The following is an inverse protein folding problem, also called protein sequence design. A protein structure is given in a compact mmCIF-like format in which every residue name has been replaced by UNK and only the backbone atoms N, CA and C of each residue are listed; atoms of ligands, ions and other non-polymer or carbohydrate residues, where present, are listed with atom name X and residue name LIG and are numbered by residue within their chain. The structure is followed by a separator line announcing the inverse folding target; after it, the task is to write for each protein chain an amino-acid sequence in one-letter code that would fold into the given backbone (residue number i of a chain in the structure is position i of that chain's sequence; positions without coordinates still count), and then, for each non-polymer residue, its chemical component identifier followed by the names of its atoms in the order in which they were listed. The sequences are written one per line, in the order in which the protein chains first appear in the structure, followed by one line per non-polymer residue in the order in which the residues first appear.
data_IF_077371756932
#
_entry.id   IF_077371756932
#
_cell.length_a   1.000
_cell.length_b   1.000
_cell.length_c   1.000
_cell.angle_alpha   90.00
_cell.angle_beta   90.00
_cell.angle_gamma   90.00
#
_symmetry.space_group_name_H-M   'P 1'
#
loop_
_entity.id
_entity.type
_entity.pdbx_description
1 polymer ?
#
# COMPACT_ATOMS: atom_id res chain seq x y z
N UNK A 1 -27.64 6.66 5.32
CA UNK A 1 -27.79 5.26 4.74
C UNK A 1 -29.08 3.87 5.18
N UNK A 2 -29.43 4.06 6.87
CA UNK A 2 -30.17 2.61 7.18
C UNK A 2 -31.65 3.41 7.21
N UNK A 3 -31.24 4.41 7.72
CA UNK A 3 -32.67 5.15 8.00
C UNK A 3 -33.36 6.26 6.89
N UNK A 4 -32.41 6.56 5.79
CA UNK A 4 -32.56 7.20 4.49
C UNK A 4 -32.02 6.77 3.15
N UNK A 5 -31.63 5.49 3.09
CA UNK A 5 -30.81 5.14 2.00
C UNK A 5 -30.28 5.88 1.12
N UNK A 6 -30.20 6.78 1.62
CA UNK A 6 -28.98 7.75 1.13
C UNK A 6 -27.33 7.79 1.88
N UNK A 7 -26.60 7.67 1.03
CA UNK A 7 -25.35 8.08 1.31
C UNK A 7 -24.56 8.96 0.18
N UNK A 8 -23.57 10.19 0.81
CA UNK A 8 -22.42 10.38 -0.10
C UNK A 8 -21.59 10.03 -0.07
N UNK A 9 -20.79 9.54 -0.79
CA UNK A 9 -18.93 8.94 -0.69
C UNK A 9 -18.37 10.66 -1.04
N UNK A 10 -18.42 11.30 -2.47
CA UNK A 10 -18.01 12.35 -3.38
C UNK A 10 -16.84 13.52 -1.70
N UNK A 11 -17.53 13.69 -1.06
CA UNK A 11 -16.84 14.20 0.11
C UNK A 11 -15.62 14.26 1.12
N UNK A 12 -15.95 12.62 0.55
CA UNK A 12 -14.72 11.58 1.54
C UNK A 12 -13.59 11.48 1.00
N UNK A 13 -12.53 11.24 1.56
CA UNK A 13 -11.01 10.71 1.28
C UNK A 13 -11.12 9.06 0.90
N UNK A 14 -10.16 8.76 -0.26
CA UNK A 14 -10.15 7.26 -0.17
C UNK A 14 -10.09 6.59 1.09
N UNK A 15 -9.67 6.78 2.22
CA UNK A 15 -9.50 5.86 3.87
C UNK A 15 -10.80 5.86 4.14
N UNK A 16 -12.15 6.77 3.98
CA UNK A 16 -12.86 7.26 4.86
C UNK A 16 -13.76 6.08 4.20
N UNK A 17 -13.98 5.90 2.64
CA UNK A 17 -14.91 5.16 1.99
C UNK A 17 -14.34 4.22 1.73
N UNK A 18 -13.45 3.57 2.03
CA UNK A 18 -12.80 2.31 2.14
C UNK A 18 -12.80 2.15 3.75
N UNK A 19 -13.17 2.51 4.91
CA UNK A 19 -13.90 2.31 6.50
C UNK A 19 -15.48 1.98 6.17
N UNK A 20 -16.10 3.10 5.40
CA UNK A 20 -17.33 2.89 5.48
C UNK A 20 -17.77 1.49 4.67
N UNK A 21 -16.80 1.32 3.86
CA UNK A 21 -16.58 -0.76 2.85
C UNK A 21 -16.81 -1.34 3.98
N UNK A 22 -16.02 -1.10 4.46
CA UNK A 22 -16.01 -2.05 5.61
C UNK A 22 -16.98 -2.20 6.76
N UNK A 23 -17.61 -1.24 7.01
CA UNK A 23 -18.59 -1.17 7.98
C UNK A 23 -19.72 -1.81 7.60
N UNK A 24 -19.89 -1.24 6.24
CA UNK A 24 -20.98 -2.04 5.43
C UNK A 24 -21.03 -3.16 5.21
N UNK A 25 -19.60 -3.96 5.11
CA UNK A 25 -19.83 -5.69 5.57
C UNK A 25 -19.84 -6.09 7.15
N UNK A 26 -19.29 -5.67 7.98
CA UNK A 26 -19.49 -5.68 9.08
C UNK A 26 -21.15 -5.79 9.54
N UNK A 27 -21.75 -4.76 9.02
CA UNK A 27 -23.19 -4.74 9.22
C UNK A 27 -24.00 -5.45 8.35
N UNK A 28 -23.48 -6.54 7.03
CA UNK A 28 -24.16 -7.50 6.17
C UNK A 28 -24.72 -6.72 5.11
N UNK A 29 -24.67 -5.49 4.33
CA UNK A 29 -25.13 -4.59 3.54
C UNK A 29 -24.68 -4.69 1.89
N UNK A 30 -24.87 -5.60 2.00
CA UNK A 30 -24.05 -6.46 0.70
C UNK A 30 -24.53 -5.08 -0.37
N UNK A 31 -25.57 -4.76 -1.09
CA UNK A 31 -25.94 -4.04 -1.80
C UNK A 31 -25.51 -2.61 -1.68
N UNK A 32 -24.56 -2.06 -0.24
CA UNK A 32 -23.63 -0.64 -0.21
C UNK A 32 -22.78 -1.58 -0.24
N UNK A 33 -21.58 -2.26 -0.33
CA UNK A 33 -20.75 -2.78 -0.39
C UNK A 33 -20.43 -2.86 -1.88
N UNK A 34 -21.65 -3.30 -2.77
CA UNK A 34 -21.41 -3.25 -4.29
C UNK A 34 -21.50 -2.07 -4.50
N UNK A 35 -21.97 -1.00 -4.19
CA UNK A 35 -22.00 0.39 -4.60
C UNK A 35 -21.17 1.42 -4.44
N UNK A 36 -20.29 1.26 -3.43
CA UNK A 36 -19.20 1.29 -2.80
C UNK A 36 -17.89 0.85 -3.77
N UNK A 37 -18.07 -0.33 -4.07
CA UNK A 37 -16.86 -1.01 -4.64
C UNK A 37 -17.11 -0.17 -5.96
N UNK A 38 -18.18 -0.11 -6.80
CA UNK A 38 -18.16 0.65 -7.95
C UNK A 38 -17.96 1.95 -8.50
N UNK A 39 -18.39 2.80 -7.27
CA UNK A 39 -17.96 4.34 -6.85
C UNK A 39 -16.26 3.85 -7.06
N UNK A 40 -15.69 3.19 -6.09
CA UNK A 40 -14.36 2.98 -6.00
C UNK A 40 -14.06 3.42 -7.30
N UNK A 41 -14.20 2.28 -8.13
CA UNK A 41 -13.39 1.93 -8.99
C UNK A 41 -13.83 2.58 -10.29
N UNK A 42 -14.93 3.49 -10.25
CA UNK A 42 -14.71 4.76 -11.22
C UNK A 42 -13.98 5.83 -11.10
N UNK A 43 -13.03 5.80 -10.29
CA UNK A 43 -11.82 6.31 -10.49
C UNK A 43 -10.40 5.61 -10.00
N UNK A 44 -10.23 4.60 -11.02
CA UNK A 44 -8.97 3.48 -10.73
C UNK A 44 -7.37 4.34 -10.61
N UNK A 45 -7.44 5.48 -11.05
CA UNK A 45 -6.25 6.38 -11.23
C UNK A 45 -6.46 6.52 -9.47
N UNK A 46 -6.90 6.97 -8.77
CA UNK A 46 -6.98 7.14 -7.33
C UNK A 46 -6.86 5.95 -6.61
N UNK A 47 -7.26 4.66 -7.32
CA UNK A 47 -6.88 3.73 -6.23
C UNK A 47 -5.53 2.92 -6.70
N UNK A 48 -4.81 3.42 -7.84
CA UNK A 48 -3.64 3.26 -7.87
C UNK A 48 -2.73 4.22 -7.30
N UNK A 49 -2.56 5.16 -7.16
CA UNK A 49 -2.17 6.06 -5.67
C UNK A 49 -2.02 5.69 -4.79
N UNK A 50 -3.38 4.82 -4.15
CA UNK A 50 -3.09 4.30 -3.23
C UNK A 50 -3.66 2.79 -2.70
N UNK A 51 -2.37 2.47 -3.55
CA UNK A 51 -2.11 0.84 -3.81
C UNK A 51 -2.16 0.49 -2.65
N UNK A 52 -1.24 0.77 -1.76
CA UNK A 52 -0.74 -0.14 -0.55
C UNK A 52 -2.03 -0.13 0.63
N UNK A 53 -2.90 0.93 0.68
CA UNK A 53 -4.28 0.66 0.91
C UNK A 53 -5.26 -0.38 0.34
N UNK A 54 -5.24 -0.50 -0.54
CA UNK A 54 -5.90 -1.50 -1.21
C UNK A 54 -5.25 -2.76 -1.23
N UNK A 55 -4.11 -2.99 -1.05
CA UNK A 55 -3.39 -4.15 -0.66
C UNK A 55 -3.74 -4.60 0.42
N UNK A 56 -3.55 -3.80 1.54
CA UNK A 56 -3.70 -4.08 3.61
C UNK A 56 -5.62 -4.78 3.08
N UNK A 57 -6.79 -3.91 2.53
CA UNK A 57 -8.12 -4.40 2.71
C UNK A 57 -8.17 -5.28 1.81
N UNK A 58 -7.82 -5.84 0.72
CA UNK A 58 -7.89 -7.31 0.14
C UNK A 58 -7.26 -8.27 0.68
N UNK A 59 -6.68 -8.02 1.60
CA UNK A 59 -5.62 -8.83 2.19
C UNK A 59 -6.05 -9.47 3.46
N UNK A 60 -7.38 -8.52 4.08
CA UNK A 60 -8.02 -9.11 5.61
C UNK A 60 -9.59 -8.94 4.69
N UNK A 61 -10.09 -8.57 3.58
CA UNK A 61 -11.51 -8.56 3.49
C UNK A 61 -11.36 -9.50 2.14
N UNK A 62 -11.34 -10.23 1.92
CA UNK A 62 -11.17 -11.57 0.54
C UNK A 62 -12.40 -11.42 -0.25
N UNK A 63 -13.87 -10.96 0.26
CA UNK A 63 -14.94 -11.05 0.11
C UNK A 63 -15.44 -9.62 -1.18
N UNK A 64 -14.90 -8.58 -0.43
CA UNK A 64 -14.35 -7.88 -1.60
C UNK A 64 -14.06 -7.77 -3.37
N UNK A 65 -14.77 -8.81 -3.97
CA UNK A 65 -14.61 -9.27 -5.20
C UNK A 65 -14.03 -8.13 -6.14
N UNK A 66 -14.71 -7.24 -6.14
CA UNK A 66 -14.19 -6.44 -7.74
C UNK A 66 -12.89 -5.60 -7.45
N UNK A 67 -12.84 -5.36 -6.13
CA UNK A 67 -11.78 -4.69 -5.47
C UNK A 67 -10.26 -5.60 -5.86
N UNK A 68 -10.72 -7.06 -5.34
CA UNK A 68 -9.69 -7.93 -5.45
C UNK A 68 -9.17 -8.63 -6.69
N UNK A 69 -10.20 -8.28 -8.00
CA UNK A 69 -10.19 -8.24 -8.82
C UNK A 69 -9.16 -7.44 -9.93
N UNK A 70 -9.64 -6.36 -9.33
CA UNK A 70 -8.59 -5.12 -9.67
C UNK A 70 -7.56 -4.80 -9.53
N UNK A 71 -6.68 -4.90 -8.30
CA UNK A 71 -5.73 -5.04 -7.69
C UNK A 71 -4.71 -6.15 -8.20
N UNK A 72 -5.47 -7.66 -8.59
CA UNK A 72 -4.86 -8.51 -9.11
C UNK A 72 -4.32 -8.48 -10.54
N UNK A 73 -5.15 -7.72 -11.35
CA UNK A 73 -4.95 -7.60 -12.61
C UNK A 73 -4.26 -6.30 -12.69
N UNK A 74 -4.10 -5.40 -12.21
CA UNK A 74 -3.26 -4.39 -11.99
C UNK A 74 -1.68 -4.84 -11.82
N UNK A 75 -1.45 -5.78 -10.61
CA UNK A 75 -0.03 -5.88 -10.29
C UNK A 75 0.28 -7.07 -11.38
N UNK A 76 -0.46 -7.68 -12.14
CA UNK A 76 -0.21 -8.43 -12.89
C UNK A 76 0.82 -7.81 -14.04
N UNK A 77 -0.04 -6.86 -14.55
CA UNK A 77 -0.04 -5.97 -15.70
C UNK A 77 1.48 -4.91 -15.58
N UNK A 78 1.54 -4.00 -13.80
CA UNK A 78 2.88 -3.65 -13.87
C UNK A 78 3.40 -4.30 -12.24
N UNK A 79 3.92 -4.73 -11.65
CA UNK A 79 4.74 -5.81 -10.38
C UNK A 79 4.64 -3.96 -9.70
N UNK A 80 5.15 -3.13 -10.41
CA UNK A 80 5.88 -1.89 -9.75
C UNK A 80 5.10 -0.84 -8.91
N UNK A 81 3.75 -0.79 -9.75
CA UNK A 81 2.61 -0.37 -9.11
C UNK A 81 2.74 -0.06 -7.78
N UNK A 82 2.80 -0.83 -6.66
CA UNK A 82 2.85 -0.95 -5.51
C UNK A 82 3.77 0.00 -4.72
N UNK A 83 5.04 0.27 -5.56
CA UNK A 83 6.27 0.97 -5.28
C UNK A 83 6.27 2.39 -6.06
N UNK A 84 5.46 2.71 -6.77
CA UNK A 84 4.85 3.97 -7.09
C UNK A 84 3.39 4.57 -6.77
N UNK A 85 3.08 3.59 -5.72
CA UNK A 85 1.75 4.44 -4.99
C UNK A 85 2.55 5.59 -3.78
N UNK A 86 1.43 6.44 -3.81
CA UNK A 86 1.81 7.62 -3.35
C UNK A 86 1.67 7.40 -1.51
N UNK A 87 0.94 6.17 -1.44
CA UNK A 87 1.03 5.79 -0.02
C UNK A 87 1.85 4.42 0.59
N UNK A 88 2.95 4.34 -0.10
CA UNK A 88 4.03 3.44 -0.58
C UNK A 88 4.78 3.53 0.96
N UNK A 89 4.83 4.47 1.57
CA UNK A 89 5.41 4.90 2.96
C UNK A 89 4.67 4.18 4.25
N UNK A 90 3.30 4.03 3.82
CA UNK A 90 2.46 3.82 5.13
C UNK A 90 2.37 1.56 5.19
N UNK A 91 3.30 1.03 3.96
CA UNK A 91 3.34 -0.06 3.77
C UNK A 91 3.98 -0.81 5.21
N UNK A 92 3.41 -1.91 5.59
CA UNK A 92 3.77 -3.08 6.37
C UNK A 92 5.11 -3.67 6.20
N UNK A 93 5.87 -3.58 7.28
CA UNK A 93 7.44 -4.44 6.77
C UNK A 93 6.97 -5.71 6.18
N UNK A 94 6.39 -6.71 6.82
CA UNK A 94 5.85 -8.11 6.82
C UNK A 94 5.51 -8.10 5.31
N UNK A 95 4.50 -7.31 4.45
CA UNK A 95 4.25 -6.95 3.44
C UNK A 95 5.01 -6.93 2.41
N UNK A 96 6.00 -5.85 3.09
CA UNK A 96 7.16 -5.23 2.29
C UNK A 96 8.24 -6.18 1.61
N UNK A 97 8.40 -7.01 2.87
CA UNK A 97 8.97 -8.24 2.61
C UNK A 97 9.05 -9.61 1.91
N UNK A 98 7.63 -9.57 2.11
CA UNK A 98 7.01 -10.81 1.30
C UNK A 98 6.82 -10.06 -0.38
N UNK A 99 7.01 -9.34 -0.60
CA UNK A 99 6.56 -9.02 -2.05
C UNK A 99 8.37 -8.66 -2.28
N UNK A 100 9.25 -8.12 -1.76
CA UNK A 100 10.84 -8.29 -2.21
C UNK A 100 11.00 -10.15 -2.61
N UNK A 101 10.74 -10.54 -1.60
CA UNK A 101 11.35 -12.27 -1.99
C UNK A 101 10.37 -12.27 -2.88
N UNK A 102 9.33 -12.18 -3.28
CA UNK A 102 8.74 -12.76 -4.82
C UNK A 102 8.69 -12.10 -5.61
N UNK A 103 9.68 -10.90 -5.77
CA UNK A 103 10.33 -10.13 -6.63
C UNK A 103 11.57 -10.38 -6.42
N UNK A 104 12.49 -11.26 -5.89
CA UNK A 104 13.82 -11.46 -6.10
C UNK A 104 14.61 -11.57 -7.07
N UNK A 105 13.87 -11.46 -9.14
CA UNK A 105 14.47 -11.40 -9.92
C UNK A 105 15.42 -10.43 -10.35
N UNK A 106 16.59 -10.67 -10.55
CA UNK A 106 17.86 -9.49 -10.35
C UNK A 106 17.41 -8.39 -10.74
N UNK A 107 17.20 -8.25 -12.35
CA UNK A 107 16.92 -7.06 -12.77
C UNK A 107 16.10 -5.81 -12.00
N UNK A 108 15.04 -5.91 -11.11
CA UNK A 108 14.42 -4.83 -10.16
C UNK A 108 15.28 -4.63 -9.17
N UNK A 109 16.61 -5.39 -8.41
CA UNK A 109 17.30 -4.88 -7.51
C UNK A 109 17.55 -3.23 -7.48
N UNK A 110 17.81 -2.67 -7.92
CA UNK A 110 18.36 -1.33 -7.59
C UNK A 110 17.03 -0.03 -7.28
N UNK A 111 15.73 -0.56 -8.24
CA UNK A 111 14.90 -0.16 -8.02
C UNK A 111 14.28 -0.49 -6.33
N UNK A 112 14.11 -1.68 -6.46
CA UNK A 112 13.82 -2.03 -4.65
C UNK A 112 14.30 -1.55 -3.53
N UNK A 113 15.83 -1.68 -4.07
CA UNK A 113 16.80 -1.05 -2.56
C UNK A 113 16.68 0.47 -2.92
N UNK A 114 16.37 1.62 -3.69
CA UNK A 114 15.96 2.79 -3.57
C UNK A 114 14.58 2.80 -2.64
N UNK A 115 13.61 2.29 -3.09
CA UNK A 115 11.85 2.26 -2.19
C UNK A 115 12.68 1.96 -0.88
N UNK A 116 13.26 0.99 -0.52
CA UNK A 116 13.77 0.38 0.74
C UNK A 116 14.37 1.42 1.56
N UNK A 117 15.43 2.07 0.41
CA UNK A 117 15.78 3.21 1.21
C UNK A 117 14.81 4.38 1.66
N UNK A 118 13.88 4.88 0.90
CA UNK A 118 12.73 5.47 1.13
C UNK A 118 11.90 5.42 2.27
N UNK A 119 11.35 4.15 2.30
CA UNK A 119 11.17 3.08 3.15
C UNK A 119 11.33 3.22 5.06
N UNK A 120 12.89 2.92 4.58
CA UNK A 120 13.35 3.29 5.85
C UNK A 120 13.94 4.39 6.82
N UNK A 121 13.80 5.57 5.65
CA UNK A 121 13.70 6.74 6.12
C UNK A 121 12.94 7.53 6.52
N UNK A 122 11.44 7.50 5.93
CA UNK A 122 10.24 7.61 6.50
C UNK A 122 9.93 6.88 7.59
N UNK A 123 10.23 5.93 8.37
CA UNK A 123 10.10 5.16 9.22
C UNK A 123 11.05 5.68 10.32
N UNK A 124 11.62 6.31 10.28
CA UNK A 124 12.87 7.13 10.84
C UNK A 124 12.38 8.50 11.47
N UNK A 125 12.26 8.37 13.11
CA UNK A 125 12.43 10.28 13.18
C UNK A 125 13.19 10.78 13.41
N UNK A 126 14.79 9.99 13.12
CA UNK A 126 16.26 10.83 13.38
C UNK A 126 16.48 10.67 12.05
N UNK A 127 16.16 10.07 10.95
CA UNK A 127 16.81 10.60 9.68
C UNK A 127 16.41 11.83 8.26
N UNK A 128 17.20 12.84 8.27
CA UNK A 128 16.98 13.91 7.10
C UNK A 128 16.39 12.92 5.90
N UNK A 129 15.17 13.50 5.89
CA UNK A 129 14.46 12.91 4.21
C UNK A 129 15.21 13.67 3.24
N UNK A 130 16.24 14.31 2.91
CA UNK A 130 17.41 14.78 2.03
C UNK A 130 18.54 13.82 2.27
N UNK A 131 18.65 12.41 1.40
CA UNK A 131 19.70 11.48 1.38
C UNK A 131 20.83 12.30 1.09
N UNK A 132 20.84 13.85 0.34
CA UNK A 132 22.20 14.48 -0.26
C UNK A 132 22.90 15.07 0.68
N UNK A 133 22.08 15.38 1.59
CA UNK A 133 22.68 15.98 2.72
C UNK A 133 23.26 15.14 4.00
N UNK A 134 23.33 13.95 4.27
CA UNK A 134 23.53 12.94 4.86
C UNK A 134 25.11 13.42 6.13
N UNK A 135 24.82 13.58 7.05
CA UNK A 135 26.52 13.03 7.93
C UNK A 135 27.09 11.71 7.70
N UNK A 136 27.95 11.35 7.42
CA UNK A 136 28.87 10.24 7.52
C UNK A 136 28.37 9.36 9.14
N UNK A 137 27.48 10.15 9.63
CA UNK A 137 27.14 9.27 10.67
C UNK A 137 25.93 8.83 10.47
N UNK A 138 24.88 9.34 9.85
CA UNK A 138 23.89 9.45 9.09
C UNK A 138 23.69 8.19 8.15
N UNK A 139 24.74 8.12 7.62
CA UNK A 139 24.47 7.12 6.39
C UNK A 139 25.11 5.78 7.41
N UNK A 140 25.47 6.12 8.30
CA UNK A 140 26.12 4.75 8.79
C UNK A 140 25.22 4.14 9.48
N UNK A 141 24.28 5.19 10.47
CA UNK A 141 23.24 4.20 11.00
C UNK A 141 22.18 3.21 9.74
N UNK A 142 22.05 4.12 9.14
CA UNK A 142 21.18 4.02 8.30
C UNK A 142 21.52 2.63 7.88
N UNK A 143 22.87 2.28 7.40
CA UNK A 143 24.10 1.24 6.68
C UNK A 143 23.95 0.22 7.62
N UNK A 144 23.67 0.51 9.11
CA UNK A 144 23.76 -0.68 9.98
C UNK A 144 21.97 -1.47 10.38
N UNK A 145 20.87 -0.40 9.71
CA UNK A 145 19.85 -1.06 9.92
C UNK A 145 19.59 -1.66 9.07
N UNK A 146 19.82 -1.32 7.64
CA UNK A 146 19.79 -1.91 6.07
C UNK A 146 20.57 -3.41 6.29
N UNK A 147 21.59 -3.76 7.08
CA UNK A 147 22.42 -4.66 6.91
C UNK A 147 21.54 -5.75 7.68
N UNK A 148 20.80 -4.94 8.61
CA UNK A 148 19.85 -6.42 9.92
C UNK A 148 18.90 -6.37 8.82
N UNK A 149 18.03 -5.87 7.39
CA UNK A 149 17.31 -6.79 6.94
C UNK A 149 18.02 -7.53 5.83
N UNK A 150 19.01 -7.04 4.96
CA UNK A 150 20.02 -7.96 4.13
C UNK A 150 20.10 -9.27 4.69
N UNK A 151 20.41 -9.67 6.28
CA UNK A 151 20.72 -10.68 6.84
C UNK A 151 19.12 -11.37 6.60
N UNK A 152 17.94 -11.19 6.98
CA UNK A 152 17.04 -11.27 6.59
C UNK A 152 16.44 -12.00 5.27
N UNK A 153 16.86 -11.02 4.78
CA UNK A 153 16.68 -11.94 2.91
C UNK A 153 17.70 -13.22 2.65
N UNK A 154 18.39 -13.26 3.30
CA UNK A 154 20.07 -14.12 2.96
C UNK A 154 19.63 -15.62 3.10
N UNK A 155 18.55 -15.59 3.85
CA UNK A 155 18.09 -17.42 3.31
C UNK A 155 15.97 -17.33 2.95
#
# INVERSE_FOLDING_TARGET
YIYSDVIDLSNNDMKTNIAILVAADELCLNDLCTFIEDYLLDDESLLKQNFVLIQDVITKFTQFGKLVQFYNISIQQDPSLIFKADDFATIKQEILLKILVENNHSEKFIIVWDKLLEWGIAQSDELPSDISNWTHNESRRFRSESQAIQECLRY
#
